data_IF_891953686268
#
_entry.id   IF_891953686268
#
_cell.length_a   1.000
_cell.length_b   1.000
_cell.length_c   1.000
_cell.angle_alpha   90.00
_cell.angle_beta   90.00
_cell.angle_gamma   90.00
#
_symmetry.space_group_name_H-M   'P 1'
#
loop_
_entity.id
_entity.type
_entity.pdbx_description
1 polymer ?
#
# COMPACT_ATOMS: atom_id res chain seq x y z
N UNK A 1 3.65 -25.89 -9.23
CA UNK A 1 4.95 -26.06 -10.05
C UNK A 1 6.15 -25.89 -9.70
N UNK A 2 6.94 -27.24 -9.85
CA UNK A 2 8.51 -27.56 -9.55
C UNK A 2 9.04 -26.92 -10.52
N UNK A 3 10.29 -26.08 -9.56
CA UNK A 3 10.97 -25.13 -10.84
C UNK A 3 12.33 -25.55 -10.79
N UNK A 4 12.63 -26.12 -9.67
CA UNK A 4 13.94 -27.30 -9.69
C UNK A 4 13.73 -28.60 -9.21
N UNK A 5 14.67 -29.51 -9.70
CA UNK A 5 15.51 -30.84 -8.89
C UNK A 5 16.90 -30.76 -8.61
N UNK A 6 17.03 -30.87 -7.71
CA UNK A 6 18.66 -31.04 -7.16
C UNK A 6 19.31 -30.40 -7.35
N UNK A 7 18.87 -28.81 -6.98
CA UNK A 7 19.36 -27.83 -7.33
C UNK A 7 19.97 -27.65 -8.52
N UNK A 8 19.21 -28.06 -9.90
CA UNK A 8 19.44 -27.74 -11.18
C UNK A 8 17.74 -27.34 -11.34
N UNK A 9 17.81 -25.92 -12.43
CA UNK A 9 16.58 -25.95 -12.71
C UNK A 9 16.00 -26.89 -13.64
N UNK A 10 14.26 -26.49 -13.64
CA UNK A 10 14.32 -27.46 -15.06
C UNK A 10 13.72 -26.83 -15.81
N UNK A 11 14.50 -26.59 -17.25
CA UNK A 11 14.83 -25.86 -17.93
C UNK A 11 13.32 -25.34 -19.10
N UNK A 12 12.75 -26.46 -19.21
CA UNK A 12 11.76 -26.22 -19.72
C UNK A 12 10.56 -25.08 -18.84
N UNK A 13 9.78 -25.27 -18.50
CA UNK A 13 9.69 -24.07 -17.01
C UNK A 13 10.74 -22.61 -17.32
N UNK A 14 11.48 -22.99 -17.08
CA UNK A 14 12.17 -21.55 -17.23
C UNK A 14 12.26 -20.72 -18.54
N UNK A 15 12.63 -21.87 -19.64
CA UNK A 15 12.42 -21.23 -20.87
C UNK A 15 10.93 -20.94 -21.06
N UNK A 16 9.56 -21.42 -20.91
CA UNK A 16 8.37 -21.04 -21.01
C UNK A 16 8.14 -19.83 -20.03
N UNK A 17 8.62 -19.82 -18.72
CA UNK A 17 8.73 -18.04 -18.08
C UNK A 17 9.44 -16.87 -19.23
N UNK A 18 10.27 -17.46 -19.72
CA UNK A 18 11.25 -16.39 -20.63
C UNK A 18 10.08 -15.76 -21.48
N UNK A 19 9.58 -16.83 -22.24
CA UNK A 19 9.48 -17.06 -23.60
C UNK A 19 7.91 -15.86 -23.26
N UNK A 20 7.46 -16.01 -22.36
CA UNK A 20 6.03 -15.17 -22.23
C UNK A 20 6.03 -13.83 -21.58
N UNK A 21 7.36 -13.47 -20.65
CA UNK A 21 7.82 -12.21 -20.15
C UNK A 21 8.46 -11.22 -20.87
N UNK A 22 8.15 -9.49 -21.51
CA UNK A 22 8.61 -8.94 -22.21
C UNK A 22 9.61 -8.85 -21.36
N UNK A 23 10.55 -8.90 -20.72
CA UNK A 23 11.85 -8.49 -20.28
C UNK A 23 12.44 -9.63 -19.44
N UNK A 24 12.64 -10.62 -20.07
CA UNK A 24 12.88 -11.81 -19.63
C UNK A 24 14.47 -11.87 -18.71
N UNK A 25 15.17 -11.25 -19.22
CA UNK A 25 16.64 -10.98 -18.10
C UNK A 25 16.01 -10.58 -16.83
N UNK A 26 15.08 -9.59 -17.29
CA UNK A 26 14.81 -8.95 -15.65
C UNK A 26 14.37 -9.96 -14.92
N UNK A 27 13.13 -10.53 -15.01
CA UNK A 27 12.23 -11.73 -14.53
C UNK A 27 13.85 -12.55 -14.31
N UNK A 28 14.53 -13.24 -15.07
CA UNK A 28 15.49 -14.00 -14.74
C UNK A 28 16.53 -13.71 -13.56
N UNK A 29 16.84 -12.26 -13.21
CA UNK A 29 17.28 -11.83 -12.22
C UNK A 29 16.71 -11.71 -11.21
N UNK A 30 15.19 -11.69 -11.29
CA UNK A 30 14.31 -11.94 -9.43
C UNK A 30 14.20 -13.63 -9.32
N UNK A 31 14.41 -14.32 -10.51
CA UNK A 31 14.07 -15.81 -10.14
C UNK A 31 15.95 -16.39 -9.26
N UNK A 32 16.50 -15.71 -9.93
CA UNK A 32 17.61 -16.12 -9.37
C UNK A 32 18.40 -15.64 -7.90
N UNK A 33 17.63 -14.01 -7.50
CA UNK A 33 17.84 -13.87 -6.32
C UNK A 33 16.94 -14.43 -5.33
N UNK A 34 15.20 -14.59 -5.42
CA UNK A 34 14.48 -15.65 -4.63
C UNK A 34 15.13 -16.52 -4.46
N UNK A 35 15.92 -17.58 -6.01
CA UNK A 35 16.29 -18.82 -5.37
C UNK A 35 17.68 -18.54 -4.45
N UNK A 36 18.77 -17.77 -4.96
CA UNK A 36 19.38 -17.13 -3.70
C UNK A 36 19.41 -17.57 -2.65
N UNK A 37 18.26 -16.20 -2.30
CA UNK A 37 17.61 -16.30 -0.91
C UNK A 37 17.55 -17.74 -0.51
N UNK A 38 16.50 -18.34 -0.47
CA UNK A 38 16.24 -19.52 -0.25
C UNK A 38 17.24 -20.73 0.23
N UNK A 39 17.89 -20.20 -0.64
CA UNK A 39 19.56 -21.50 -0.52
C UNK A 39 19.92 -20.29 0.48
N UNK A 40 20.07 -19.38 0.74
CA UNK A 40 20.92 -18.66 2.23
C UNK A 40 20.25 -19.37 3.50
N UNK A 41 18.93 -19.10 3.37
CA UNK A 41 17.81 -19.99 4.15
C UNK A 41 18.03 -21.31 4.76
N UNK A 42 17.80 -22.40 4.04
CA UNK A 42 18.48 -23.60 3.55
C UNK A 42 19.88 -23.99 3.98
N UNK A 43 20.42 -23.01 3.72
CA UNK A 43 22.25 -23.62 4.44
C UNK A 43 22.09 -23.18 6.12
N UNK A 44 21.77 -21.79 6.34
CA UNK A 44 21.57 -21.46 7.67
C UNK A 44 20.39 -22.53 8.97
N UNK A 45 19.07 -22.63 8.00
CA UNK A 45 18.65 -23.99 8.80
C UNK A 45 19.58 -25.32 9.37
N UNK A 46 20.28 -25.73 8.38
CA UNK A 46 21.31 -27.17 8.02
C UNK A 46 22.18 -26.73 9.65
N UNK A 47 22.77 -25.34 9.44
CA UNK A 47 23.67 -25.17 10.53
C UNK A 47 23.35 -25.10 11.77
N UNK A 48 22.04 -24.65 11.76
CA UNK A 48 21.54 -24.65 13.16
C UNK A 48 21.08 -25.91 13.74
N UNK A 49 20.29 -26.83 12.32
CA UNK A 49 20.24 -28.01 13.15
C UNK A 49 21.24 -29.24 13.33
N UNK A 50 22.29 -28.99 12.55
CA UNK A 50 23.31 -29.66 12.81
C UNK A 50 24.31 -29.33 14.90
N UNK A 51 24.07 -28.09 14.84
CA UNK A 51 24.27 -27.56 16.00
C UNK A 51 23.58 -27.78 17.04
N UNK A 52 22.27 -27.66 16.95
CA UNK A 52 21.14 -28.42 18.22
C UNK A 52 20.92 -29.30 18.09
N UNK A 53 20.36 -30.31 16.73
CA UNK A 53 19.50 -30.94 16.67
C UNK A 53 18.38 -30.81 15.86
N UNK A 54 17.60 -31.87 15.44
CA UNK A 54 16.80 -31.38 14.22
C UNK A 54 15.10 -31.76 15.37
N UNK A 55 15.22 -32.21 16.68
CA UNK A 55 13.98 -32.24 17.44
C UNK A 55 13.97 -31.34 17.92
N UNK A 56 14.84 -30.64 19.04
CA UNK A 56 15.27 -28.82 19.72
C UNK A 56 15.03 -27.72 18.40
N UNK A 57 15.04 -27.99 17.26
CA UNK A 57 14.70 -27.10 16.31
C UNK A 57 13.48 -27.12 16.04
N UNK A 58 12.51 -28.08 16.06
CA UNK A 58 11.21 -28.45 15.91
C UNK A 58 10.67 -28.08 17.09
N UNK A 59 10.62 -28.35 18.20
CA UNK A 59 10.45 -27.96 19.32
C UNK A 59 10.50 -26.44 19.60
N UNK A 60 11.23 -25.63 19.16
CA UNK A 60 11.40 -24.51 19.01
C UNK A 60 10.54 -23.78 18.21
N UNK A 61 10.54 -24.11 16.95
CA UNK A 61 9.09 -23.93 16.04
C UNK A 61 8.38 -23.71 16.35
N UNK A 62 7.29 -24.94 16.77
CA UNK A 62 6.18 -24.87 18.16
C UNK A 62 5.93 -24.18 18.90
N UNK A 63 7.13 -23.79 19.91
CA UNK A 63 6.63 -23.23 20.96
C UNK A 63 7.43 -21.67 20.69
N UNK A 64 7.79 -21.18 19.43
CA UNK A 64 7.71 -19.53 19.20
C UNK A 64 5.77 -19.52 18.16
N UNK A 65 5.90 -20.16 17.76
CA UNK A 65 4.02 -20.15 16.89
C UNK A 65 3.13 -20.07 18.83
N UNK A 66 3.18 -20.99 19.55
CA UNK A 66 2.54 -21.05 20.80
C UNK A 66 2.73 -19.81 21.60
N UNK A 67 3.61 -19.34 21.93
CA UNK A 67 4.31 -18.00 22.15
C UNK A 67 3.34 -17.25 21.84
N UNK A 68 3.88 -17.08 20.59
CA UNK A 68 2.91 -15.37 19.62
C UNK A 68 1.57 -15.76 19.69
N UNK A 69 1.05 -17.03 19.31
CA UNK A 69 -0.48 -16.93 19.98
C UNK A 69 -0.50 -16.81 21.32
N UNK A 70 -0.28 -17.14 22.64
CA UNK A 70 -0.12 -16.54 23.33
C UNK A 70 -0.37 -14.99 23.69
N UNK A 71 0.48 -14.48 23.35
CA UNK A 71 1.18 -12.87 23.14
C UNK A 71 -0.37 -12.44 22.50
N UNK A 72 -0.66 -12.62 21.36
CA UNK A 72 -2.16 -12.30 20.29
C UNK A 72 -3.28 -12.45 21.46
N UNK A 73 -3.29 -13.86 21.84
CA UNK A 73 -4.87 -13.78 22.80
C UNK A 73 -4.62 -13.02 23.98
N UNK A 74 -3.66 -12.57 24.37
CA UNK A 74 -3.52 -11.59 26.13
C UNK A 74 -4.07 -10.39 25.18
N UNK A 75 -3.23 -10.40 24.14
CA UNK A 75 -3.51 -8.17 23.65
C UNK A 75 -4.70 -8.09 23.10
N UNK A 76 -5.60 -9.27 23.01
CA UNK A 76 -7.23 -9.38 22.22
C UNK A 76 -7.62 -9.72 23.96
N UNK A 77 -7.45 -9.84 24.81
CA UNK A 77 -8.13 -10.12 25.99
C UNK A 77 -8.11 -8.71 26.56
N UNK A 78 -6.98 -7.49 26.32
CA UNK A 78 -7.05 -6.34 26.77
C UNK A 78 -8.11 -5.13 25.95
N UNK A 79 -8.51 -5.61 24.85
CA UNK A 79 -9.78 -5.04 24.21
C UNK A 79 -11.04 -4.73 24.25
N UNK A 80 -11.34 -3.31 24.11
CA UNK A 80 -12.91 -3.66 24.41
C UNK A 80 -14.24 -4.27 23.97
N UNK A 81 -14.76 -5.44 24.52
CA UNK A 81 -15.28 -5.95 23.30
C UNK A 81 -16.21 -5.17 23.01
N UNK A 82 -16.71 -5.22 21.31
CA UNK A 82 -17.59 -4.64 20.40
C UNK A 82 -17.68 -5.39 19.11
N UNK A 83 -18.95 -4.73 18.11
CA UNK A 83 -18.65 -5.18 17.10
C UNK A 83 -18.76 -3.70 16.55
N UNK A 84 -17.88 -3.71 15.41
CA UNK A 84 -17.08 -2.59 14.74
C UNK A 84 -17.26 -2.41 13.04
N UNK A 85 -18.49 -1.06 12.93
CA UNK A 85 -18.32 -1.37 11.40
C UNK A 85 -17.31 -0.22 10.43
N UNK A 86 -16.46 -0.63 9.81
CA UNK A 86 -16.24 0.73 8.56
C UNK A 86 -16.49 -0.13 7.06
N UNK A 87 -16.96 1.46 6.50
CA UNK A 87 -16.88 1.73 5.01
C UNK A 87 -15.52 2.70 4.41
N UNK A 88 -15.28 2.03 3.01
CA UNK A 88 -13.95 2.79 2.19
C UNK A 88 -15.23 2.19 1.00
N UNK A 89 -14.29 2.89 -0.12
CA UNK A 89 -14.97 2.83 -1.60
C UNK A 89 -14.16 2.91 -2.36
N UNK A 90 -13.39 2.12 -3.39
CA UNK A 90 -12.55 2.51 -4.28
C UNK A 90 -13.17 3.09 -5.85
N UNK A 91 -12.70 3.59 -5.97
CA UNK A 91 -13.23 4.81 -7.44
C UNK A 91 -13.97 4.31 -8.49
N UNK A 92 -14.44 5.27 -9.09
CA UNK A 92 -14.84 4.60 -10.18
C UNK A 92 -14.08 3.86 -11.36
N UNK A 93 -14.65 3.35 -12.14
CA UNK A 93 -13.93 2.59 -13.34
C UNK A 93 -14.38 2.07 -14.13
N UNK A 94 -14.36 1.99 -15.77
CA UNK A 94 -14.85 1.78 -16.44
C UNK A 94 -15.81 0.59 -16.80
N UNK A 95 -16.88 0.57 -16.56
CA UNK A 95 -18.17 -0.44 -16.10
C UNK A 95 -18.26 -0.97 -14.89
N UNK A 96 -17.56 0.68 -14.11
CA UNK A 96 -17.90 0.56 -12.51
C UNK A 96 -18.09 1.89 -12.35
N UNK A 97 -19.18 2.77 -12.64
CA UNK A 97 -19.11 4.18 -12.47
C UNK A 97 -19.53 5.00 -11.07
N UNK A 98 -19.94 3.47 -10.36
CA UNK A 98 -20.25 4.42 -8.49
C UNK A 98 -18.58 3.60 -7.96
N UNK A 99 -17.78 3.07 -8.42
CA UNK A 99 -16.84 2.18 -7.80
C UNK A 99 -16.92 0.78 -7.62
N UNK A 100 -16.19 0.84 -6.45
CA UNK A 100 -16.22 -0.53 -5.55
C UNK A 100 -16.60 -0.55 -4.05
N UNK A 101 -17.83 0.05 -3.12
CA UNK A 101 -17.73 -0.62 -1.70
C UNK A 101 -16.93 -1.41 -1.02
N UNK A 102 -16.37 -1.37 0.03
CA UNK A 102 -15.23 -2.09 1.12
C UNK A 102 -15.99 -2.28 1.89
N UNK A 103 -16.73 -2.79 2.63
CA UNK A 103 -17.63 -2.69 3.76
C UNK A 103 -16.86 -3.55 4.55
N UNK A 104 -16.74 -3.84 6.12
CA UNK A 104 -16.03 -4.28 7.18
C UNK A 104 -16.29 -4.40 8.36
N UNK A 105 -16.75 -5.59 8.84
CA UNK A 105 -17.51 -5.69 10.55
C UNK A 105 -16.58 -6.83 11.23
N UNK A 106 -16.47 -6.07 12.33
CA UNK A 106 -15.15 -6.55 12.81
C UNK A 106 -15.97 -6.80 14.41
N UNK A 107 -15.82 -8.05 14.84
CA UNK A 107 -16.23 -8.76 16.12
C UNK A 107 -15.10 -8.67 16.87
N UNK A 108 -14.86 -8.40 18.23
CA UNK A 108 -14.08 -8.16 19.15
C UNK A 108 -14.03 -8.96 20.46
N UNK A 109 -13.81 -10.29 20.67
CA UNK A 109 -14.27 -11.50 21.93
C UNK A 109 -13.66 -11.38 22.50
N UNK A 110 -13.25 -10.63 23.51
CA UNK A 110 -11.75 -10.94 24.29
C UNK A 110 -12.22 -12.18 25.17
N UNK A 111 -13.26 -12.46 25.65
CA UNK A 111 -12.87 -13.80 26.50
C UNK A 111 -13.21 -14.85 25.49
N UNK A 112 -13.01 -15.02 24.61
CA UNK A 112 -12.50 -16.06 23.61
C UNK A 112 -11.20 -16.18 23.13
N UNK A 113 -10.72 -14.35 22.97
CA UNK A 113 -9.22 -13.85 22.90
C UNK A 113 -8.84 -14.07 21.24
N UNK A 114 -10.33 -13.70 20.60
CA UNK A 114 -10.44 -14.17 19.19
C UNK A 114 -11.21 -12.96 18.71
N UNK A 115 -10.21 -12.36 17.43
CA UNK A 115 -11.18 -11.34 16.73
C UNK A 115 -11.71 -11.79 15.13
N UNK A 116 -13.01 -11.44 14.92
CA UNK A 116 -13.66 -11.99 14.02
C UNK A 116 -13.61 -10.60 12.80
N UNK A 117 -13.07 -10.79 11.49
CA UNK A 117 -13.53 -9.87 10.71
C UNK A 117 -14.41 -10.40 9.74
N UNK A 118 -15.34 -10.00 9.24
CA UNK A 118 -16.39 -10.32 8.03
C UNK A 118 -16.61 -9.28 7.39
N UNK A 119 -16.35 -10.25 6.24
CA UNK A 119 -16.25 -9.82 4.35
C UNK A 119 -17.22 -9.92 3.78
N UNK A 120 -18.28 -10.84 4.31
CA UNK A 120 -19.04 -11.50 3.47
C UNK A 120 -20.23 -10.46 2.92
N UNK A 121 -20.29 -9.34 3.88
CA UNK A 121 -20.75 -8.02 3.07
C UNK A 121 -20.42 -6.98 2.16
N UNK A 122 -19.58 -7.92 0.45
CA UNK A 122 -19.46 -7.02 0.23
C UNK A 122 -19.46 -7.69 -1.04
N UNK A 123 -19.78 -6.90 -2.36
CA UNK A 123 -20.44 -6.73 -3.48
C UNK A 123 -19.58 -8.48 -4.37
N UNK A 124 -20.16 -9.15 -5.25
CA UNK A 124 -19.64 -9.91 -6.15
C UNK A 124 -18.79 -9.71 -6.72
N UNK A 125 -17.77 -10.24 -7.30
CA UNK A 125 -16.35 -10.71 -8.25
C UNK A 125 -16.82 -9.57 -9.46
N UNK A 126 -16.10 -8.48 -9.63
CA UNK A 126 -16.57 -7.33 -10.98
C UNK A 126 -15.81 -7.68 -12.11
N UNK A 127 -16.34 -7.16 -12.99
CA UNK A 127 -15.68 -7.18 -14.55
C UNK A 127 -14.02 -6.39 -14.49
N UNK A 128 -13.37 -6.32 -13.40
CA UNK A 128 -12.28 -5.84 -13.62
C UNK A 128 -11.31 -6.30 -12.94
N UNK A 129 -9.64 -5.63 -13.02
CA UNK A 129 -8.70 -6.63 -12.67
C UNK A 129 -8.70 -6.45 -11.18
N UNK A 130 -9.44 -5.48 -10.82
CA UNK A 130 -9.76 -5.29 -8.90
C UNK A 130 -9.73 -6.30 -7.89
N UNK A 131 -10.38 -7.81 -8.47
CA UNK A 131 -11.14 -8.18 -7.39
C UNK A 131 -9.43 -8.54 -6.79
N UNK A 132 -9.90 -9.67 -5.61
CA UNK A 132 -8.57 -9.86 -4.64
C UNK A 132 -8.77 -11.08 -4.82
N UNK A 133 -7.87 -11.90 -4.69
CA UNK A 133 -7.34 -13.17 -4.31
C UNK A 133 -7.96 -13.85 -2.99
N UNK A 134 -8.05 -14.63 -2.54
CA UNK A 134 -8.35 -15.72 -0.96
C UNK A 134 -7.34 -15.04 -0.20
N UNK A 135 -5.95 -15.29 -0.33
CA UNK A 135 -4.64 -14.82 0.29
C UNK A 135 -4.79 -13.23 0.64
N UNK A 136 -4.84 -12.33 -0.56
CA UNK A 136 -5.50 -10.98 -0.51
C UNK A 136 -6.30 -10.40 0.54
N UNK A 137 -7.63 -10.85 0.44
CA UNK A 137 -8.33 -10.63 1.04
C UNK A 137 -8.13 -10.97 2.76
N UNK A 138 -7.51 -11.73 2.61
CA UNK A 138 -7.34 -12.39 4.01
C UNK A 138 -6.28 -11.72 4.53
N UNK A 139 -5.03 -11.74 3.93
CA UNK A 139 -3.83 -10.79 4.74
C UNK A 139 -4.14 -8.96 4.63
N UNK A 140 -5.24 -8.63 4.07
CA UNK A 140 -5.28 -7.14 4.15
C UNK A 140 -5.96 -7.21 5.57
N UNK A 141 -7.00 -7.77 5.51
CA UNK A 141 -8.08 -7.65 7.09
C UNK A 141 -6.68 -8.27 8.27
N UNK A 142 -6.03 -8.84 7.97
CA UNK A 142 -5.31 -9.14 9.05
C UNK A 142 -4.26 -7.90 9.56
N UNK A 143 -3.45 -7.23 8.40
CA UNK A 143 -2.48 -6.26 8.19
C UNK A 143 -3.60 -5.29 9.17
N UNK A 144 -4.66 -5.04 8.45
CA UNK A 144 -6.03 -3.90 9.39
C UNK A 144 -5.66 -4.33 11.00
N UNK A 145 -5.90 -5.35 11.55
CA UNK A 145 -5.70 -5.90 13.06
C UNK A 145 -4.38 -5.72 13.64
N UNK A 146 -3.71 -6.12 12.78
CA UNK A 146 -2.40 -6.18 13.22
C UNK A 146 -2.00 -4.65 13.16
N UNK A 147 -2.02 -3.61 12.36
CA UNK A 147 -1.78 -2.42 12.79
C UNK A 147 -2.45 -1.56 13.78
N UNK A 148 -3.24 -2.11 14.49
CA UNK A 148 -4.38 -1.58 15.86
C UNK A 148 -3.73 -2.51 17.28
N UNK A 149 -3.07 -3.14 16.94
CA UNK A 149 -2.44 -4.14 18.13
C UNK A 149 -0.83 -4.64 18.55
N UNK A 150 -0.90 -4.06 19.86
CA UNK A 150 0.44 -4.00 20.59
C UNK A 150 1.71 -4.48 19.26
N UNK A 151 2.31 -3.46 19.24
CA UNK A 151 3.75 -3.89 18.05
C UNK A 151 4.70 -5.03 18.28
N UNK A 152 4.76 -5.05 20.10
CA UNK A 152 5.34 -6.45 20.91
C UNK A 152 4.93 -7.30 20.20
N UNK A 153 3.63 -8.25 20.02
CA UNK A 153 3.11 -9.15 19.31
C UNK A 153 3.67 -9.67 18.66
N UNK A 154 4.33 -10.75 17.92
CA UNK A 154 4.83 -11.44 16.91
C UNK A 154 4.13 -11.67 16.02
N UNK A 155 4.67 -11.52 15.16
CA UNK A 155 3.91 -11.29 13.51
C UNK A 155 4.24 -12.53 12.91
N UNK A 156 3.56 -13.51 13.57
CA UNK A 156 3.79 -14.71 12.54
C UNK A 156 2.60 -15.81 12.53
N UNK A 157 2.81 -16.85 12.27
CA UNK A 157 1.34 -17.95 12.20
C UNK A 157 0.69 -18.34 13.26
N UNK A 158 0.97 -17.78 14.43
CA UNK A 158 1.02 -18.20 15.76
C UNK A 158 0.05 -17.49 16.26
N UNK A 159 0.16 -16.03 15.61
CA UNK A 159 -0.85 -15.04 16.51
C UNK A 159 -1.45 -14.90 15.41
N UNK A 160 -1.55 -15.31 13.90
CA UNK A 160 -2.77 -15.39 13.06
C UNK A 160 -3.98 -16.05 13.57
N UNK A 161 -3.96 -17.54 13.99
CA UNK A 161 -4.72 -17.83 14.69
C UNK A 161 -5.54 -17.81 14.87
N UNK A 162 -5.63 -16.25 15.89
CA UNK A 162 -6.39 -15.42 17.03
C UNK A 162 -7.23 -14.48 15.92
N UNK A 163 -7.23 -14.59 14.12
CA UNK A 163 -7.37 -13.49 13.65
C UNK A 163 -8.33 -14.67 12.82
N UNK A 164 -10.05 -14.33 12.89
CA UNK A 164 -10.67 -15.08 11.61
C UNK A 164 -11.23 -14.32 11.02
N UNK A 165 -11.02 -14.59 9.57
CA UNK A 165 -11.45 -13.63 8.14
C UNK A 165 -12.40 -14.09 7.72
N UNK A 166 -13.66 -14.26 7.52
CA UNK A 166 -15.06 -14.73 7.12
C UNK A 166 -15.10 -14.33 6.20
N UNK A 167 -14.93 -15.12 4.87
CA UNK A 167 -14.90 -14.64 3.57
C UNK A 167 -15.90 -15.31 2.63
N UNK A 168 -16.83 -15.27 1.41
CA UNK A 168 -17.35 -16.01 0.51
C UNK A 168 -17.12 -16.18 -0.55
N UNK A 169 -17.29 -17.09 -1.49
CA UNK A 169 -16.63 -17.10 -2.64
C UNK A 169 -17.64 -16.02 -3.54
N UNK A 170 -17.43 -15.70 -4.79
CA UNK A 170 -17.67 -14.88 -5.77
C UNK A 170 -17.78 -13.48 -4.92
N UNK A 171 -17.08 -13.00 -4.19
CA UNK A 171 -16.73 -11.72 -3.72
C UNK A 171 -15.48 -11.03 -3.89
N UNK A 172 -15.86 -9.55 -4.50
CA UNK A 172 -14.92 -8.61 -4.96
C UNK A 172 -13.26 -8.82 -4.00
N UNK A 173 -13.99 -8.70 -2.30
CA UNK A 173 -12.72 -8.75 -1.26
C UNK A 173 -13.17 -10.06 -0.64
N UNK A 174 -13.34 -11.09 -1.13
CA UNK A 174 -13.43 -12.36 -0.66
C UNK A 174 -12.64 -13.68 -1.64
N UNK A 175 -13.62 -14.76 -2.08
CA UNK A 175 -12.58 -15.70 -2.60
C UNK A 175 -13.24 -15.75 -4.17
N UNK A 176 -12.32 -15.38 -4.81
CA UNK A 176 -12.63 -15.00 -6.39
C UNK A 176 -13.01 -16.55 -7.23
N UNK A 177 -14.23 -16.46 -8.12
CA UNK A 177 -14.76 -16.70 -9.08
C UNK A 177 -14.02 -16.78 -10.83
N UNK A 178 -13.12 -18.65 -11.15
CA UNK A 178 -12.98 -18.19 -12.57
C UNK A 178 -14.31 -17.66 -13.47
N UNK A 179 -14.16 -16.94 -14.10
CA UNK A 179 -12.82 -15.67 -14.40
C UNK A 179 -12.38 -14.76 -14.26
N UNK A 180 -13.15 -14.61 -12.94
CA UNK A 180 -12.77 -12.86 -12.33
C UNK A 180 -11.22 -12.65 -12.17
N UNK A 181 -10.71 -11.54 -12.75
CA UNK A 181 -9.17 -11.17 -12.79
C UNK A 181 -8.95 -10.79 -11.15
N UNK A 182 -7.78 -11.19 -11.20
CA UNK A 182 -6.89 -10.64 -9.65
C UNK A 182 -5.67 -9.65 -10.00
N UNK A 183 -5.58 -9.52 -11.54
CA UNK A 183 -4.06 -8.49 -11.64
C UNK A 183 -4.06 -7.67 -10.62
N UNK A 184 -4.51 -7.17 -10.16
CA UNK A 184 -4.24 -5.88 -9.19
C UNK A 184 -4.38 -6.26 -7.85
N UNK A 185 -4.56 -7.47 -7.33
CA UNK A 185 -4.89 -7.88 -6.01
C UNK A 185 -4.14 -7.62 -4.80
N UNK A 186 -2.83 -7.17 -5.06
CA UNK A 186 -2.16 -6.88 -4.06
C UNK A 186 -2.44 -5.46 -3.95
N UNK A 187 -3.00 -4.68 -4.42
CA UNK A 187 -2.93 -2.95 -4.25
C UNK A 187 -4.63 -2.45 -4.18
N UNK A 188 -4.52 -1.05 -4.49
CA UNK A 188 -6.20 -0.91 -4.99
C UNK A 188 -6.94 -1.56 -3.85
N UNK A 189 -7.69 -2.45 -4.15
CA UNK A 189 -8.94 -2.96 -3.20
C UNK A 189 -8.08 -3.34 -1.72
N UNK A 190 -6.92 -3.99 -2.18
CA UNK A 190 -6.31 -4.39 -0.99
C UNK A 190 -6.07 -3.01 0.11
N UNK A 191 -5.57 -2.39 -0.18
CA UNK A 191 -5.16 -1.48 0.26
C UNK A 191 -6.84 -0.45 1.02
N UNK A 192 -7.35 -0.54 0.39
CA UNK A 192 -8.85 0.11 0.81
C UNK A 192 -9.42 -0.89 1.81
N UNK A 193 -9.39 -2.14 1.83
CA UNK A 193 -9.27 -3.20 3.34
C UNK A 193 -8.83 -3.13 4.03
N UNK A 194 -7.12 -2.29 3.76
CA UNK A 194 -6.54 -2.64 5.03
C UNK A 194 -7.05 -1.22 5.70
N UNK A 195 -7.18 -0.19 4.94
CA UNK A 195 -7.53 1.24 5.52
C UNK A 195 -8.93 0.66 6.18
N UNK A 196 -10.29 0.36 5.29
CA UNK A 196 -11.40 -0.14 6.04
C UNK A 196 -11.42 -0.49 7.74
N UNK A 197 -10.07 -1.58 7.91
CA UNK A 197 -10.18 -2.34 8.83
C UNK A 197 -9.28 -2.02 9.97
N UNK A 198 -8.45 -0.95 9.80
CA UNK A 198 -7.86 -0.06 11.11
C UNK A 198 -8.49 1.27 11.33
N UNK A 199 -9.29 1.20 10.19
CA UNK A 199 -10.42 2.56 10.56
C UNK A 199 -11.48 2.04 11.29
N UNK A 200 -11.99 1.20 11.63
CA UNK A 200 -12.73 0.70 12.66
C UNK A 200 -12.31 0.58 14.10
N UNK A 201 -11.47 -0.01 14.14
CA UNK A 201 -10.86 -0.04 15.82
C UNK A 201 -11.17 1.51 16.17
N UNK A 202 -11.22 2.34 15.62
CA UNK A 202 -11.29 3.87 15.99
C UNK A 202 -12.64 3.87 16.76
N UNK A 203 -13.53 3.02 15.78
CA UNK A 203 -15.27 3.14 16.90
C UNK A 203 -15.10 2.55 18.30
N UNK A 204 -13.79 1.91 18.87
CA UNK A 204 -13.50 1.92 20.16
C UNK A 204 -13.08 3.41 21.15
N UNK A 205 -12.69 4.17 20.30
CA UNK A 205 -12.68 5.43 21.38
C UNK A 205 -11.20 5.76 20.76
N UNK A 206 -10.10 7.47 21.22
CA UNK A 206 -9.56 7.48 20.45
C UNK A 206 -8.37 7.00 20.62
N UNK A 207 -8.22 6.10 21.49
CA UNK A 207 -6.98 5.94 22.00
C UNK A 207 -6.61 4.35 20.61
N UNK A 208 -7.33 4.11 19.85
CA UNK A 208 -7.81 2.81 19.00
C UNK A 208 -7.53 3.20 17.52
N UNK A 209 -6.96 2.22 16.66
CA UNK A 209 -7.28 2.41 15.03
C UNK A 209 -6.77 3.38 14.73
N UNK A 210 -5.97 3.88 13.72
CA UNK A 210 -5.74 4.63 12.27
C UNK A 210 -6.38 5.37 11.68
N UNK A 211 -6.55 6.62 11.20
CA UNK A 211 -7.31 7.23 9.78
C UNK A 211 -6.45 6.39 8.47
N UNK A 212 -7.28 6.80 7.70
CA UNK A 212 -6.75 5.89 6.13
C UNK A 212 -5.07 6.62 5.87
N UNK A 213 -4.60 5.61 5.22
CA UNK A 213 -3.59 6.17 4.80
C UNK A 213 -3.64 5.95 3.16
N UNK A 214 -3.04 7.04 2.36
CA UNK A 214 -3.03 6.60 1.25
C UNK A 214 -2.50 6.04 -0.08
N UNK A 215 -3.45 5.32 -1.00
CA UNK A 215 -3.03 4.02 -1.22
C UNK A 215 -3.12 3.92 -2.96
N UNK A 216 -2.68 4.87 -3.11
CA UNK A 216 -2.51 5.29 -5.22
C UNK A 216 -1.48 4.62 -5.45
N UNK A 217 -1.66 4.26 -6.81
CA UNK A 217 -0.21 3.78 -7.25
C UNK A 217 -0.31 4.60 -8.72
N UNK A 218 0.18 6.50 -8.48
CA UNK A 218 -0.19 7.09 -9.60
C UNK A 218 0.81 7.30 -10.14
N UNK A 219 1.61 8.52 -11.01
CA UNK A 219 2.68 8.68 -11.47
C UNK A 219 3.83 8.59 -11.16
N UNK A 220 3.83 8.85 -9.91
CA UNK A 220 4.93 8.80 -8.99
C UNK A 220 5.58 7.13 -8.75
N UNK A 221 4.51 6.23 -9.02
CA UNK A 221 4.76 4.96 -8.48
C UNK A 221 4.27 3.62 -9.73
N UNK A 222 4.28 4.73 -11.04
CA UNK A 222 3.67 4.09 -12.59
C UNK A 222 5.43 3.02 -13.08
N UNK A 223 4.21 2.36 -14.16
CA UNK A 223 5.35 1.95 -14.86
C UNK A 223 5.78 2.32 -16.35
N UNK A 224 7.22 2.47 -16.12
CA UNK A 224 7.47 3.29 -17.59
C UNK A 224 8.58 1.99 -18.91
N UNK A 225 7.80 2.64 -19.84
CA UNK A 225 8.34 1.88 -20.89
C UNK A 225 8.54 2.56 -21.89
N UNK A 226 9.43 1.74 -23.40
CA UNK A 226 10.03 2.65 -23.87
C UNK A 226 10.84 1.54 -24.97
N UNK A 227 12.18 2.92 -25.88
CA UNK A 227 12.86 2.47 -26.40
C UNK A 227 14.04 3.55 -25.54
N UNK A 228 15.66 2.85 -25.92
CA UNK A 228 16.66 3.27 -24.88
C UNK A 228 17.76 3.73 -26.04
N UNK A 229 17.86 5.15 -26.68
CA UNK A 229 18.55 5.31 -27.95
C UNK A 229 20.21 5.23 -27.11
N UNK A 230 20.54 5.62 -26.19
CA UNK A 230 21.51 5.55 -25.44
C UNK A 230 22.01 4.00 -25.72
N UNK A 231 21.12 3.01 -26.04
CA UNK A 231 21.40 1.27 -25.53
C UNK A 231 21.34 0.75 -27.22
N UNK A 232 21.50 1.39 -28.15
CA UNK A 232 20.82 1.28 -30.12
C UNK A 232 19.37 0.90 -29.39
N UNK A 233 18.93 1.40 -28.99
CA UNK A 233 16.98 1.43 -28.88
C UNK A 233 16.45 0.11 -28.34
N UNK A 234 17.35 -0.45 -27.87
CA UNK A 234 16.65 -1.77 -26.50
C UNK A 234 15.52 -1.36 -25.66
N UNK A 235 15.15 -2.44 -25.82
CA UNK A 235 13.01 -2.09 -25.00
C UNK A 235 13.76 -2.19 -23.57
N UNK A 236 12.89 -0.97 -22.81
CA UNK A 236 12.73 -0.68 -21.02
C UNK A 236 11.38 -1.21 -20.75
N UNK A 237 11.26 -1.81 -19.44
CA UNK A 237 10.20 -1.83 -18.44
C UNK A 237 10.69 -1.48 -17.04
N UNK A 238 9.96 -0.82 -16.36
CA UNK A 238 10.24 -0.81 -14.99
C UNK A 238 9.30 0.14 -14.35
N UNK A 239 8.88 -0.57 -12.94
CA UNK A 239 8.05 0.29 -11.72
C UNK A 239 9.03 1.18 -11.28
N UNK A 240 9.08 2.63 -11.69
CA UNK A 240 9.57 3.41 -10.58
C UNK A 240 8.72 3.61 -8.86
N UNK A 241 9.80 3.84 -8.19
CA UNK A 241 9.51 4.23 -6.76
C UNK A 241 9.55 5.58 -6.43
N UNK A 242 9.37 6.54 -6.88
CA UNK A 242 10.10 8.02 -7.09
C UNK A 242 9.35 8.86 -6.08
N UNK A 243 7.96 8.46 -5.55
CA UNK A 243 7.10 9.26 -4.47
C UNK A 243 6.96 8.31 -3.49
N UNK A 244 5.71 8.68 -2.46
CA UNK A 244 5.47 7.88 -1.38
C UNK A 244 4.03 8.52 -1.50
N UNK A 245 2.94 7.80 -0.79
CA UNK A 245 1.76 8.09 -0.43
C UNK A 245 1.59 8.43 1.04
N UNK A 246 0.81 9.59 1.60
CA UNK A 246 0.79 9.81 2.88
C UNK A 246 0.41 8.74 3.68
N UNK A 247 1.40 8.53 4.57
CA UNK A 247 0.98 7.54 5.87
C UNK A 247 -0.56 8.17 6.88
N UNK A 248 -1.02 7.73 7.39
CA UNK A 248 -2.28 8.14 8.29
C UNK A 248 -1.78 8.13 9.66
N UNK A 249 -2.70 9.65 9.82
CA UNK A 249 -2.52 9.83 11.31
C UNK A 249 -3.08 8.84 12.26
N UNK A 250 -2.62 8.91 13.70
CA UNK A 250 -2.61 7.90 14.64
C UNK A 250 -3.28 8.69 16.13
N UNK A 251 -3.27 7.82 16.89
CA UNK A 251 -3.89 8.16 18.36
C UNK A 251 -2.64 8.88 18.80
N UNK A 252 -1.32 7.85 18.50
CA UNK A 252 0.06 8.83 19.15
C UNK A 252 0.88 10.28 18.32
N UNK A 253 0.79 9.74 17.15
CA UNK A 253 1.63 10.99 15.84
C UNK A 253 0.76 10.71 14.78
N UNK A 254 1.43 11.51 13.77
CA UNK A 254 1.23 11.97 12.73
C UNK A 254 1.94 11.35 11.87
N UNK A 255 1.46 10.96 10.58
CA UNK A 255 1.40 10.31 9.50
C UNK A 255 2.41 10.52 8.90
N UNK A 256 3.21 9.38 8.45
CA UNK A 256 4.67 9.01 7.65
C UNK A 256 4.71 9.60 6.35
N UNK A 257 5.52 10.71 6.23
CA UNK A 257 5.94 10.78 4.67
C UNK A 257 6.51 9.83 3.58
N UNK A 258 7.23 8.68 4.42
CA UNK A 258 7.42 7.63 4.27
C UNK A 258 6.60 6.45 4.41
N UNK A 259 5.48 6.55 4.19
CA UNK A 259 4.64 5.22 4.25
C UNK A 259 4.37 4.22 3.36
N UNK A 260 4.68 4.83 1.59
CA UNK A 260 4.35 3.99 0.81
C UNK A 260 3.14 3.88 0.32
N UNK A 261 2.61 2.27 0.59
CA UNK A 261 0.90 2.04 1.02
C UNK A 261 0.86 1.19 2.18
N UNK A 262 -0.37 1.23 2.07
CA UNK A 262 -0.68 0.29 3.43
C UNK A 262 -0.19 -1.08 3.20
N UNK A 263 -0.53 -1.81 2.07
CA UNK A 263 0.13 -3.10 2.12
C UNK A 263 1.82 -3.19 2.25
N UNK A 264 2.87 -2.09 2.64
CA UNK A 264 4.29 -1.77 2.48
C UNK A 264 4.64 -1.73 3.76
N UNK A 265 3.76 -0.04 4.27
CA UNK A 265 3.92 0.54 5.73
C UNK A 265 5.57 0.87 5.85
N UNK A 266 6.04 1.73 4.88
CA UNK A 266 7.08 2.46 5.21
C UNK A 266 8.51 0.88 4.89
N UNK A 267 8.02 0.02 4.35
CA UNK A 267 9.56 -0.83 4.10
C UNK A 267 10.08 -0.84 2.75
N UNK A 268 9.22 -0.01 1.77
CA UNK A 268 9.72 0.57 0.44
C UNK A 268 10.48 1.79 0.62
N UNK A 269 11.55 1.82 -0.15
CA UNK A 269 12.41 3.02 -0.61
C UNK A 269 12.36 3.47 -1.48
N UNK A 270 12.30 4.91 -1.44
CA UNK A 270 12.06 5.65 -2.59
C UNK A 270 13.02 5.73 -3.63
N UNK A 271 12.94 5.68 -4.83
CA UNK A 271 14.23 5.15 -5.74
C UNK A 271 15.29 6.73 -5.99
N UNK A 272 16.36 6.60 -6.21
CA UNK A 272 17.03 7.67 -6.09
C UNK A 272 16.84 8.42 -7.74
N UNK A 273 16.88 9.67 -8.21
CA UNK A 273 16.22 10.55 -9.17
C UNK A 273 17.57 10.28 -10.01
N UNK A 274 18.54 10.60 -9.24
CA UNK A 274 19.67 10.20 -10.03
C UNK A 274 20.36 8.55 -10.73
N UNK A 275 19.95 7.37 -10.12
CA UNK A 275 19.90 6.40 -10.62
C UNK A 275 18.80 5.65 -11.59
N UNK A 276 17.82 7.00 -11.47
CA UNK A 276 17.08 6.33 -12.25
C UNK A 276 16.69 7.07 -13.75
N UNK A 277 17.50 8.15 -13.92
CA UNK A 277 17.81 9.15 -15.26
C UNK A 277 19.39 8.50 -15.53
N UNK A 278 20.00 8.16 -15.33
CA UNK A 278 21.34 7.47 -15.63
C UNK A 278 20.73 5.66 -16.51
N UNK A 279 19.75 4.91 -15.42
CA UNK A 279 18.85 3.76 -16.63
C UNK A 279 18.02 4.09 -17.01
N UNK A 280 16.99 5.29 -17.28
CA UNK A 280 16.13 5.38 -18.03
C UNK A 280 16.19 6.69 -18.83
N UNK A 281 15.76 6.66 -20.20
CA UNK A 281 15.82 7.92 -20.90
C UNK A 281 14.82 8.80 -20.21
N UNK A 282 14.27 9.08 -19.11
CA UNK A 282 13.60 9.87 -18.56
C UNK A 282 14.37 11.31 -17.77
N UNK A 283 13.74 12.23 -17.52
CA UNK A 283 14.19 13.17 -16.40
C UNK A 283 13.06 13.80 -16.00
N UNK A 284 13.44 13.65 -14.65
CA UNK A 284 12.81 14.17 -12.85
C UNK A 284 12.56 15.56 -13.14
N UNK A 285 12.05 16.40 -13.36
CA UNK A 285 11.81 17.95 -13.47
C UNK A 285 11.55 18.59 -12.01
N UNK A 286 11.04 17.67 -10.94
CA UNK A 286 10.44 17.85 -9.81
C UNK A 286 9.83 17.00 -8.75
N UNK A 287 10.19 16.71 -7.65
CA UNK A 287 9.76 16.58 -6.53
C UNK A 287 9.27 16.93 -5.22
N UNK A 288 8.04 17.07 -5.04
CA UNK A 288 8.08 17.60 -3.62
C UNK A 288 6.82 17.37 -2.74
N UNK A 289 6.50 17.55 -2.07
CA UNK A 289 5.58 17.48 -0.54
C UNK A 289 4.96 18.77 -0.63
N UNK A 290 3.32 17.97 -0.88
CA UNK A 290 2.70 19.29 -1.21
C UNK A 290 1.97 19.83 0.23
N UNK A 291 1.60 20.85 -0.03
CA UNK A 291 1.58 21.76 1.42
C UNK A 291 -0.30 21.36 1.51
N UNK A 292 -0.58 21.49 2.43
CA UNK A 292 -1.99 21.17 2.68
C UNK A 292 -2.75 20.21 2.12
N UNK A 293 -2.27 18.82 1.92
CA UNK A 293 -2.92 17.75 1.72
C UNK A 293 -2.82 16.86 2.37
N UNK A 294 -2.03 17.20 3.65
CA UNK A 294 -2.40 15.88 4.87
C UNK A 294 -4.04 16.44 5.58
N UNK A 295 -4.03 15.35 5.72
CA UNK A 295 -5.93 15.68 6.33
C UNK A 295 -5.46 15.88 7.86
N UNK A 296 -6.07 17.25 8.30
CA UNK A 296 -5.85 18.14 9.40
C UNK A 296 -6.56 17.33 10.35
N UNK A 297 -5.94 17.10 11.70
CA UNK A 297 -6.37 16.25 12.77
C UNK A 297 -5.43 16.61 14.22
N UNK A 298 -5.88 16.38 15.45
CA UNK A 298 -4.76 16.41 16.57
C UNK A 298 -3.53 15.78 16.18
N UNK A 299 -3.59 14.45 15.44
CA UNK A 299 -2.40 13.88 14.58
C UNK A 299 -2.97 14.09 13.28
N UNK A 300 -1.81 14.76 12.27
CA UNK A 300 -2.02 15.17 11.23
C UNK A 300 -1.66 13.76 10.20
N UNK A 301 -2.67 13.59 9.21
CA UNK A 301 -2.04 12.69 7.96
C UNK A 301 -0.87 13.14 7.52
N UNK A 302 0.04 12.33 6.87
CA UNK A 302 1.12 13.24 6.02
C UNK A 302 1.15 13.64 4.50
N UNK A 303 1.43 14.36 4.38
CA UNK A 303 1.06 14.88 2.95
C UNK A 303 1.40 14.52 2.28
N UNK A 304 0.93 14.84 0.38
CA UNK A 304 1.39 13.63 -0.52
C UNK A 304 2.61 14.30 -1.04
N UNK A 305 3.11 13.51 -1.75
CA UNK A 305 3.68 13.68 -2.75
C UNK A 305 3.74 14.23 -3.99
N UNK A 306 4.13 15.12 -4.97
CA UNK A 306 3.81 15.58 -6.25
C UNK A 306 5.40 15.15 -7.11
N UNK A 307 5.15 14.91 -8.17
CA UNK A 307 6.30 14.39 -9.24
C UNK A 307 5.85 14.90 -10.72
N UNK A 308 6.93 15.16 -11.44
CA UNK A 308 7.26 15.98 -12.73
C UNK A 308 7.88 14.91 -13.19
N UNK A 309 7.75 14.36 -14.81
CA UNK A 309 8.96 13.70 -15.52
C UNK A 309 8.37 13.44 -16.54
N UNK A 310 9.50 12.98 -17.16
CA UNK A 310 9.23 12.92 -19.30
C UNK A 310 10.02 11.96 -19.03
N UNK A 311 10.28 11.90 -20.93
CA UNK A 311 11.64 11.36 -21.45
C UNK A 311 12.51 12.58 -22.16
N UNK A 312 13.73 12.07 -21.68
CA UNK A 312 14.87 12.74 -23.07
C UNK A 312 15.02 12.84 -24.18
N UNK A 313 14.75 11.96 -24.29
CA UNK A 313 15.13 12.03 -25.90
C UNK A 313 13.65 11.22 -26.95
N UNK A 314 13.34 9.79 -26.38
CA UNK A 314 12.49 9.19 -28.05
C UNK A 314 10.85 9.20 -26.76
N UNK A 315 10.37 8.98 -27.49
CA UNK A 315 8.79 8.53 -26.52
C UNK A 315 8.90 8.01 -25.06
N UNK A 316 8.42 8.21 -24.15
CA UNK A 316 7.81 7.36 -23.10
C UNK A 316 6.34 6.76 -22.62
N UNK A 317 5.98 5.45 -22.58
CA UNK A 317 4.77 4.87 -22.45
C UNK A 317 4.72 4.69 -20.53
N UNK A 318 3.93 5.59 -19.99
CA UNK A 318 3.53 5.66 -18.71
C UNK A 318 2.23 5.24 -18.58
N UNK A 319 2.07 3.41 -17.83
CA UNK A 319 0.99 3.15 -17.06
C UNK A 319 1.30 3.47 -15.55
N UNK A 320 -0.05 3.61 -15.24
CA UNK A 320 -0.50 4.19 -13.50
C UNK A 320 -1.78 3.49 -13.49
N UNK A 321 -1.54 3.46 -11.95
CA UNK A 321 -2.83 2.66 -11.56
C UNK A 321 -3.51 3.37 -10.12
N UNK A 322 -3.74 4.61 -10.57
CA UNK A 322 -3.84 5.64 -9.79
C UNK A 322 -5.38 5.62 -8.98
N UNK A 323 -5.50 5.92 -7.36
CA UNK A 323 -6.47 5.52 -6.94
C UNK A 323 -7.17 7.10 -6.26
N UNK A 324 -7.91 6.76 -5.01
CA UNK A 324 -8.44 8.15 -4.07
C UNK A 324 -8.09 9.60 -4.23
N UNK A 325 -8.93 9.74 -6.04
CA UNK A 325 -9.36 10.83 -6.60
C UNK A 325 -10.38 11.23 -6.61
N UNK A 326 -11.57 10.32 -5.99
CA UNK A 326 -12.80 10.44 -6.27
C UNK A 326 -12.80 10.74 -4.83
N UNK A 327 -12.58 9.66 -3.55
CA UNK A 327 -12.70 8.87 -2.17
C UNK A 327 -11.66 8.84 -1.93
N UNK A 328 -11.02 9.98 -1.08
CA UNK A 328 -9.52 10.28 -0.79
C UNK A 328 -9.35 9.73 0.48
N UNK A 329 -8.30 9.63 1.22
CA UNK A 329 -8.49 8.98 2.63
C UNK A 329 -9.21 9.67 3.93
N UNK A 330 -10.11 8.81 4.56
CA UNK A 330 -10.73 9.16 5.23
C UNK A 330 -10.35 9.63 6.54
N UNK A 331 -10.37 10.47 7.58
CA UNK A 331 -9.80 11.00 8.91
C UNK A 331 -10.63 9.57 9.99
N UNK A 332 -10.16 9.90 11.40
CA UNK A 332 -10.82 8.97 12.09
C UNK A 332 -11.10 10.12 13.45
N UNK A 333 -11.95 9.64 14.11
CA UNK A 333 -12.12 10.72 15.04
C UNK A 333 -12.40 11.63 15.50
N UNK A 334 -12.88 12.29 14.72
CA UNK A 334 -13.33 14.04 14.34
C UNK A 334 -11.85 14.28 13.07
N UNK A 335 -10.51 14.11 12.89
CA UNK A 335 -9.90 13.56 12.07
C UNK A 335 -10.16 14.27 10.55
N UNK A 336 -10.01 15.11 9.71
CA UNK A 336 -10.33 15.31 8.52
C UNK A 336 -9.85 14.43 7.36
N UNK A 337 -10.14 14.23 6.21
CA UNK A 337 -9.47 13.65 4.98
C UNK A 337 -8.34 14.17 4.51
N UNK A 338 -7.37 13.65 3.84
CA UNK A 338 -6.24 13.64 3.28
C UNK A 338 -6.98 14.31 1.33
N UNK A 339 -6.09 15.15 0.67
CA UNK A 339 -5.99 15.58 -0.60
C UNK A 339 -6.31 14.37 -1.20
N UNK A 340 -6.97 14.23 -2.41
CA UNK A 340 -7.39 13.50 -3.77
C UNK A 340 -6.02 13.76 -4.28
N UNK A 341 -5.73 12.53 -5.43
CA UNK A 341 -4.96 12.05 -5.93
C UNK A 341 -4.91 12.71 -7.52
N UNK A 342 -4.23 13.23 -7.80
CA UNK A 342 -4.25 13.16 -9.47
C UNK A 342 -3.24 12.79 -10.50
N UNK A 343 -3.77 12.93 -11.90
CA UNK A 343 -2.54 12.41 -12.91
C UNK A 343 -2.65 13.56 -14.26
N UNK A 344 -1.75 14.27 -14.38
CA UNK A 344 -2.15 15.35 -15.71
C UNK A 344 -0.87 15.09 -16.63
N UNK A 345 -1.40 15.19 -18.00
CA UNK A 345 -0.22 15.52 -18.52
C UNK A 345 0.03 16.95 -18.69
N UNK A 346 1.70 17.24 -18.87
CA UNK A 346 1.75 18.60 -19.66
C UNK A 346 2.22 18.79 -21.19
N UNK A 347 1.45 19.49 -21.81
CA UNK A 347 2.04 19.57 -23.26
C UNK A 347 3.34 20.60 -23.55
N UNK A 348 3.52 20.66 -24.80
CA UNK A 348 5.00 21.44 -24.76
C UNK A 348 4.67 22.98 -25.02
N UNK A 349 3.02 23.07 -24.83
CA UNK A 349 2.55 24.43 -24.80
C UNK A 349 2.63 25.06 -23.59
N UNK A 350 2.65 23.81 -22.20
CA UNK A 350 2.58 24.01 -21.13
C UNK A 350 1.10 24.06 -20.27
N UNK A 351 0.31 23.11 -20.83
CA UNK A 351 -1.01 23.32 -20.95
C UNK A 351 -1.32 21.96 -20.37
N UNK A 352 -1.73 22.05 -19.37
CA UNK A 352 -2.09 20.39 -18.34
C UNK A 352 -3.79 20.31 -18.59
N UNK A 353 -3.74 18.82 -19.27
CA UNK A 353 -4.94 18.44 -19.09
C UNK A 353 -4.82 16.69 -18.21
N UNK A 354 -5.84 16.87 -17.69
CA UNK A 354 -6.56 16.23 -16.44
C UNK A 354 -6.20 15.18 -17.18
N UNK A 355 -5.85 13.56 -16.81
CA UNK A 355 -5.69 12.24 -17.23
C UNK A 355 -6.82 11.51 -16.09
N UNK A 356 -7.55 10.03 -16.95
CA UNK A 356 -8.07 9.72 -15.63
C UNK A 356 -6.93 9.02 -15.13
N UNK A 357 -7.42 8.87 -13.90
CA UNK A 357 -6.60 7.76 -12.51
C UNK A 357 -5.91 6.59 -13.26
N UNK A 358 -6.47 5.75 -13.57
CA UNK A 358 -5.69 4.75 -14.31
C UNK A 358 -6.06 5.02 -15.87
N UNK A 359 -4.45 4.31 -16.40
CA UNK A 359 -4.06 4.70 -17.50
C UNK A 359 -2.85 4.47 -17.88
N UNK A 360 -3.27 4.46 -19.14
CA UNK A 360 -1.30 4.20 -19.79
C UNK A 360 -1.52 5.25 -21.05
N UNK A 361 -0.03 6.17 -20.72
CA UNK A 361 -0.21 7.10 -21.63
C UNK A 361 1.00 7.57 -22.67
N UNK A 362 1.24 7.61 -23.91
CA UNK A 362 2.77 8.36 -24.34
C UNK A 362 2.34 9.64 -23.81
N UNK A 363 4.18 9.89 -23.41
CA UNK A 363 4.36 11.08 -23.44
C UNK A 363 5.85 11.22 -24.12
N UNK A 364 5.80 12.17 -25.07
CA UNK A 364 6.44 12.57 -25.80
C UNK A 364 8.17 13.94 -25.45
N UNK A 365 9.00 13.54 -26.12
CA UNK A 365 10.21 14.72 -25.88
C UNK A 365 9.88 15.74 -25.39
N UNK A 366 10.06 16.77 -24.65
CA UNK A 366 9.40 18.10 -24.72
C UNK A 366 7.82 18.18 -23.58
N UNK A 367 7.34 17.18 -23.64
CA UNK A 367 6.01 17.26 -22.99
C UNK A 367 6.58 16.18 -21.49
N UNK A 368 5.10 16.41 -20.29
CA UNK A 368 5.47 16.10 -18.75
C UNK A 368 4.29 15.29 -18.65
N UNK A 369 4.89 14.11 -17.40
CA UNK A 369 3.29 13.82 -16.67
C UNK A 369 4.16 13.93 -15.09
N UNK A 370 2.67 14.87 -15.01
CA UNK A 370 2.49 15.53 -13.50
C UNK A 370 1.92 14.85 -12.66
N UNK A 371 2.30 14.12 -11.63
CA UNK A 371 0.95 13.34 -10.66
C UNK A 371 0.93 13.67 -9.00
N UNK A 372 0.22 13.34 -8.34
CA UNK A 372 0.44 14.05 -6.86
C UNK A 372 -0.43 12.64 -6.60
N UNK A 373 0.30 11.75 -5.81
CA UNK A 373 -0.84 10.81 -5.05
C UNK A 373 -1.68 11.58 -3.54
N UNK A 374 -1.98 11.05 -2.88
CA UNK A 374 -2.81 11.56 -1.86
C UNK A 374 -2.06 11.57 -0.64
N UNK A 375 -2.45 12.17 -0.01
CA UNK A 375 -2.10 13.25 1.51
C UNK A 375 -3.21 12.05 2.59
N UNK A 376 -2.67 11.32 3.54
CA UNK A 376 -2.86 10.69 4.58
C UNK A 376 -4.18 11.24 5.65
N UNK A 377 -5.11 10.36 6.07
CA UNK A 377 -6.27 11.19 6.57
C UNK A 377 -6.10 11.45 8.22
N UNK A 378 -6.21 12.59 8.93
CA UNK A 378 -5.85 13.17 10.08
C UNK A 378 -6.79 12.31 11.23
N UNK A 379 -5.79 11.70 12.48
CA UNK A 379 -6.74 11.58 13.48
C UNK A 379 -6.54 12.62 14.91
N UNK A 380 -8.27 12.67 15.50
CA UNK A 380 -8.40 13.59 16.53
C UNK A 380 -9.04 14.93 16.07
N UNK A 381 -9.66 15.68 16.73
CA UNK A 381 -10.17 16.84 16.29
C UNK A 381 -9.07 18.05 15.83
N UNK A 382 -8.60 18.00 14.90
CA UNK A 382 -7.80 19.27 14.60
C UNK A 382 -7.47 20.32 15.85
N UNK A 383 -8.52 20.72 16.48
CA UNK A 383 -8.83 21.92 17.54
C UNK A 383 -7.69 21.58 18.55
N UNK A 384 -7.50 20.04 19.33
CA UNK A 384 -6.21 19.85 19.90
C UNK A 384 -5.04 19.67 19.54
N UNK A 385 -4.82 20.06 18.21
CA UNK A 385 -3.42 19.70 17.80
C UNK A 385 -2.43 21.10 18.74
N UNK A 386 -1.44 20.50 18.90
CA UNK A 386 -0.13 21.10 19.83
C UNK A 386 0.09 22.26 19.03
N UNK A 387 -0.11 23.65 19.61
CA UNK A 387 0.06 24.55 18.60
C UNK A 387 1.63 24.55 18.63
N UNK A 388 2.65 23.48 18.83
CA UNK A 388 4.17 23.83 18.37
C UNK A 388 4.00 23.04 17.43
N UNK A 389 3.61 21.89 17.78
CA UNK A 389 3.36 20.71 16.06
C UNK A 389 2.76 21.86 14.62
N UNK A 390 1.79 22.48 15.04
CA UNK A 390 1.40 23.38 13.90
C UNK A 390 2.34 24.61 13.33
N UNK A 391 3.07 24.83 14.31
CA UNK A 391 4.09 25.90 13.99
C UNK A 391 5.34 25.32 13.02
N UNK A 392 5.63 24.09 13.25
CA UNK A 392 6.58 23.09 13.15
C UNK A 392 6.13 23.17 11.48
N UNK A 393 4.67 22.42 11.47
CA UNK A 393 4.48 22.36 10.15
C UNK A 393 4.39 23.71 9.17
N UNK A 394 3.97 24.86 9.58
CA UNK A 394 4.38 25.76 9.18
C UNK A 394 5.75 26.11 8.26
N UNK A 395 6.40 26.23 9.42
CA UNK A 395 8.26 25.85 9.03
C UNK A 395 8.15 25.53 8.12
N UNK A 396 7.75 23.86 8.11
CA UNK A 396 8.66 23.16 6.73
C UNK A 396 7.83 23.38 5.50
N UNK A 397 6.85 24.11 5.71
CA UNK A 397 5.64 24.28 4.59
C UNK A 397 4.92 23.47 4.22
N UNK A 398 4.70 22.60 5.00
CA UNK A 398 3.65 20.80 5.22
C UNK A 398 2.52 21.80 5.26
N UNK A 399 1.80 22.63 6.06
CA UNK A 399 0.89 23.57 6.55
C UNK A 399 1.27 25.03 6.27
N UNK A 400 0.30 25.41 5.80
CA UNK A 400 -0.20 26.96 5.46
C UNK A 400 -0.95 28.00 6.57
N UNK A 401 -0.30 28.89 6.95
CA UNK A 401 -0.89 29.61 7.36
C UNK A 401 -2.45 30.04 7.64
N UNK A 402 -3.24 29.86 6.31
CA UNK A 402 -4.15 29.75 6.11
C UNK A 402 -5.30 28.63 6.40
N UNK A 403 -4.46 27.24 6.50
CA UNK A 403 -4.89 25.94 6.91
C UNK A 403 -4.35 25.70 8.18
N UNK A 404 -3.16 26.60 8.91
CA UNK A 404 -3.13 26.47 10.18
C UNK A 404 -4.49 26.98 10.86
N UNK A 405 -5.01 28.69 10.57
CA UNK A 405 -6.07 29.31 10.92
C UNK A 405 -7.63 28.43 10.74
N UNK A 406 -7.48 28.32 9.89
CA UNK A 406 -8.80 27.96 9.66
C UNK A 406 -9.02 26.12 9.90
N UNK A 407 -8.12 25.20 9.78
CA UNK A 407 -8.43 24.09 10.17
C UNK A 407 -8.03 23.46 11.49
N UNK A 408 -7.25 24.55 12.37
CA UNK A 408 -6.44 24.25 13.35
C UNK A 408 -7.48 25.37 14.41
N UNK A 409 -7.46 26.53 14.33
CA UNK A 409 -7.67 27.24 14.88
C UNK A 409 -6.58 28.02 15.50
N UNK A 410 -5.31 28.17 14.47
CA UNK A 410 -4.28 28.75 15.14
C UNK A 410 -4.06 30.31 14.85
N UNK A 411 -3.56 30.74 15.96
CA UNK A 411 -3.60 32.57 15.67
C UNK A 411 -2.19 32.98 15.99
N UNK A 412 -1.65 33.50 14.89
CA UNK A 412 0.06 34.01 15.88
C UNK A 412 0.11 34.56 16.98
#
# INVERSE_FOLDING_TARGET
VRIQKAYRDVDDIIRMCRSRIRVPEVWYGDYLATLGAARIGEKRLKELVARYGKETIKDFVSEWLDYSERRMAHAISELPAGELQSHSRHDPLPGLPDGVPVNVTIRIKPQEEIIEVDLRDNVDCVPAGINLSEASSTTAAMIGVLNCIDSSVPRNGGAFRRIKVLLRENCVVGIPRFPASCSMATTNMTNRLINATQRAFSELGEEYGLAEGAASMGAGLGVISGKDARHGGEEYVNQILLSNNGGPGSPVCDGWVTYGMPDCAATTLVDSVEICELKYPMLVRSLYLLADSGGPGKFRGAPAHEIVYGPRFDKMTVAYFGEMNLHPPLGAQGGRSGSASYVRKIGRDGVETELPPIGVTEIEPGEWIRGAESGGGGFGDPKERDHALIQHDIDEGWVTREVASSAYGYKD
#
